data_IF_494737126162
#
_entry.id   IF_494737126162
#
_cell.length_a   1.000
_cell.length_b   1.000
_cell.length_c   1.000
_cell.angle_alpha   90.00
_cell.angle_beta   90.00
_cell.angle_gamma   90.00
#
_symmetry.space_group_name_H-M   'P 1'
#
loop_
_entity.id
_entity.type
_entity.pdbx_description
1 polymer ?
#
# COMPACT_ATOMS: atom_id res chain seq x y z
N UNK A 1 -34.40 22.35 -75.40
CA UNK A 1 -33.65 23.24 -73.94
C UNK A 1 -33.35 21.91 -72.72
N UNK A 2 -32.30 21.16 -72.47
CA UNK A 2 -32.14 20.24 -71.52
C UNK A 2 -31.76 20.85 -70.47
N UNK A 3 -32.74 20.63 -69.50
CA UNK A 3 -31.82 21.22 -67.98
C UNK A 3 -31.16 19.80 -67.38
N UNK A 4 -30.19 19.39 -66.97
CA UNK A 4 -29.35 19.15 -66.74
C UNK A 4 -29.40 19.02 -64.83
N UNK A 5 -29.99 17.74 -64.14
CA UNK A 5 -30.14 17.73 -62.84
C UNK A 5 -28.81 17.47 -62.20
N UNK A 6 -28.26 18.13 -61.57
CA UNK A 6 -27.09 17.91 -60.64
C UNK A 6 -27.57 16.64 -59.20
N UNK A 7 -27.80 15.80 -58.96
CA UNK A 7 -28.02 14.95 -58.00
C UNK A 7 -26.53 14.79 -56.95
N UNK A 8 -26.22 15.88 -56.13
CA UNK A 8 -25.19 15.99 -55.34
C UNK A 8 -25.28 14.73 -53.81
N UNK A 9 -24.27 13.36 -54.14
CA UNK A 9 -24.30 12.95 -53.26
C UNK A 9 -23.68 13.33 -51.75
N UNK A 10 -24.34 13.50 -50.83
CA UNK A 10 -23.50 13.53 -49.06
C UNK A 10 -23.32 12.41 -48.92
N UNK A 11 -21.76 12.53 -48.75
CA UNK A 11 -21.25 11.12 -47.95
C UNK A 11 -21.07 11.83 -46.59
N UNK A 12 -22.25 11.21 -45.59
CA UNK A 12 -22.26 11.23 -44.20
C UNK A 12 -21.43 10.41 -43.91
N UNK A 13 -19.87 11.09 -43.44
CA UNK A 13 -19.07 10.95 -43.00
C UNK A 13 -19.02 10.17 -40.98
N UNK A 14 -19.79 9.05 -40.63
CA UNK A 14 -20.04 8.44 -39.03
C UNK A 14 -18.24 8.36 -38.59
N UNK A 15 -18.15 9.61 -37.62
CA UNK A 15 -16.76 9.57 -36.95
C UNK A 15 -16.98 8.63 -36.11
N UNK A 16 -16.59 7.36 -36.11
CA UNK A 16 -17.33 6.38 -34.47
C UNK A 16 -15.67 7.07 -33.68
N UNK A 17 -15.98 7.90 -32.83
CA UNK A 17 -15.06 8.02 -31.28
C UNK A 17 -15.03 6.66 -30.33
N UNK A 18 -14.52 5.70 -30.44
CA UNK A 18 -13.98 5.06 -29.70
C UNK A 18 -13.57 6.35 -28.26
N UNK A 19 -14.92 5.52 -27.47
CA UNK A 19 -14.38 6.61 -26.06
C UNK A 19 -13.87 5.14 -25.56
N UNK A 20 -12.85 5.00 -24.82
CA UNK A 20 -11.69 4.48 -24.04
C UNK A 20 -13.21 3.81 -22.68
N UNK A 21 -13.71 2.54 -22.49
CA UNK A 21 -13.78 2.23 -21.89
C UNK A 21 -13.00 1.87 -20.33
N UNK A 22 -12.93 2.67 -19.42
CA UNK A 22 -12.14 2.81 -18.25
C UNK A 22 -12.10 2.11 -17.57
N UNK A 23 -13.33 0.97 -17.57
CA UNK A 23 -13.54 -0.27 -16.63
C UNK A 23 -12.85 -1.50 -16.91
N UNK A 24 -12.05 -1.62 -18.24
CA UNK A 24 -12.28 -3.20 -18.33
C UNK A 24 -10.85 -3.19 -18.25
N UNK A 25 -10.28 -2.65 -17.85
CA UNK A 25 -8.56 -3.41 -16.91
C UNK A 25 -8.10 -3.31 -15.71
N UNK A 26 -9.63 -3.69 -14.89
CA UNK A 26 -9.02 -3.88 -13.82
C UNK A 26 -9.20 -5.11 -13.36
N UNK A 27 -8.02 -5.84 -12.51
CA UNK A 27 -8.45 -7.20 -11.63
C UNK A 27 -8.31 -6.66 -9.82
N UNK A 28 -7.75 -7.56 -9.42
CA UNK A 28 -8.26 -7.76 -8.10
C UNK A 28 -6.94 -8.11 -7.44
N UNK A 29 -6.52 -8.01 -6.19
CA UNK A 29 -4.93 -8.77 -5.56
C UNK A 29 -6.01 -8.89 -4.09
N UNK A 30 -5.93 -10.06 -3.70
CA UNK A 30 -6.17 -11.07 -2.45
C UNK A 30 -5.08 -11.62 -1.78
N UNK A 31 -4.78 -11.31 -0.38
CA UNK A 31 -3.52 -11.70 0.26
C UNK A 31 -3.94 -12.70 1.28
N UNK A 32 -3.17 -13.53 1.55
CA UNK A 32 -2.73 -14.95 2.34
C UNK A 32 -1.61 -15.42 2.98
N UNK A 33 -1.38 -14.22 3.50
CA UNK A 33 0.09 -13.79 4.40
C UNK A 33 0.38 -13.60 5.64
N UNK A 34 0.82 -14.12 6.28
CA UNK A 34 1.49 -14.52 7.76
C UNK A 34 3.31 -13.96 7.73
N UNK A 35 2.97 -13.54 8.49
CA UNK A 35 1.81 -12.07 9.34
C UNK A 35 0.79 -11.25 8.56
N UNK A 36 -0.31 -11.36 8.73
CA UNK A 36 -1.41 -10.68 8.39
C UNK A 36 -1.52 -9.43 8.32
N UNK A 37 -0.48 -8.70 9.49
CA UNK A 37 -0.16 -7.27 10.01
C UNK A 37 1.09 -6.99 8.15
N UNK A 38 1.67 -7.79 7.72
CA UNK A 38 2.29 -7.30 7.08
C UNK A 38 2.35 -5.80 6.04
N UNK A 39 2.58 -5.17 5.90
CA UNK A 39 2.48 -4.30 5.22
C UNK A 39 2.36 -4.71 3.50
N UNK A 40 1.67 -4.26 2.62
CA UNK A 40 1.76 -4.56 1.10
C UNK A 40 1.95 -3.49 0.26
N UNK A 41 2.96 -3.21 -0.41
CA UNK A 41 2.89 -2.32 -1.42
C UNK A 41 2.98 -2.95 -2.72
N UNK A 42 2.41 -2.33 -3.54
CA UNK A 42 2.01 -2.39 -5.23
C UNK A 42 2.40 -1.67 -5.81
N UNK A 43 4.03 -1.83 -6.61
CA UNK A 43 4.53 -0.79 -7.55
C UNK A 43 5.10 0.34 -6.87
N UNK A 44 5.71 -0.03 -5.60
CA UNK A 44 6.47 0.87 -4.82
C UNK A 44 5.21 1.25 -3.86
N UNK A 45 4.16 1.82 -3.73
CA UNK A 45 3.01 2.44 -3.25
C UNK A 45 2.30 1.61 -2.09
N UNK A 46 2.50 2.04 -0.80
CA UNK A 46 1.83 0.85 0.09
C UNK A 46 -0.18 0.98 0.15
N UNK A 47 -0.64 -0.23 -0.08
CA UNK A 47 -1.85 -0.16 0.01
C UNK A 47 -2.54 -0.87 1.04
N UNK A 48 -1.62 -1.00 2.25
CA UNK A 48 -2.41 -2.00 3.36
C UNK A 48 -2.00 -2.94 4.38
N UNK A 49 -2.52 -3.12 5.02
CA UNK A 49 -2.03 -4.44 5.81
C UNK A 49 -2.62 -5.63 5.02
N UNK A 50 -2.07 -6.71 4.81
CA UNK A 50 -2.03 -8.20 4.22
C UNK A 50 -3.75 -8.45 4.73
N UNK A 51 -3.81 -8.36 6.19
CA UNK A 51 -5.11 -9.17 6.60
C UNK A 51 -6.26 -8.29 6.22
N UNK A 52 -5.86 -7.23 5.51
CA UNK A 52 -7.25 -6.40 4.80
C UNK A 52 -7.64 -6.70 3.69
N UNK A 53 -6.81 -7.97 2.82
CA UNK A 53 -7.17 -8.12 1.96
C UNK A 53 -7.66 -9.40 1.59
N UNK A 54 -7.53 -10.15 2.86
CA UNK A 54 -8.18 -11.54 3.19
C UNK A 54 -9.64 -12.46 2.78
N UNK A 55 -10.54 -12.28 4.07
CA UNK A 55 -11.45 -12.77 3.60
C UNK A 55 -12.38 -11.66 3.26
N UNK A 56 -13.19 -11.78 1.95
CA UNK A 56 -14.11 -11.10 1.65
C UNK A 56 -13.86 -9.59 1.15
N UNK A 57 -12.90 -9.27 1.13
CA UNK A 57 -12.39 -8.00 0.40
C UNK A 57 -10.52 -8.02 -0.55
N UNK A 58 -10.96 -7.57 -1.52
CA UNK A 58 -9.83 -7.59 -2.48
C UNK A 58 -9.26 -5.84 -2.89
N UNK A 59 -7.88 -6.03 -3.33
CA UNK A 59 -7.75 -4.79 -3.51
C UNK A 59 -7.52 -4.60 -5.21
N UNK A 60 -8.23 -3.46 -5.65
CA UNK A 60 -8.26 -3.03 -7.08
C UNK A 60 -6.89 -2.83 -7.95
N UNK A 61 -6.59 -3.23 -8.78
CA UNK A 61 -4.97 -3.34 -9.58
C UNK A 61 -5.28 -3.06 -10.73
N UNK A 62 -4.65 -2.00 -11.69
CA UNK A 62 -4.58 -2.47 -13.00
C UNK A 62 -4.07 -3.90 -13.87
N UNK A 63 -4.77 -4.19 -14.50
CA UNK A 63 -4.37 -5.34 -15.45
C UNK A 63 -3.11 -5.49 -15.58
N UNK A 64 -2.02 -6.66 -15.46
CA UNK A 64 -0.79 -6.38 -16.32
C UNK A 64 0.27 -6.69 -15.07
N UNK A 65 1.79 -6.84 -15.45
CA UNK A 65 2.46 -7.24 -14.30
C UNK A 65 2.93 -6.15 -13.17
N UNK A 66 3.30 -6.53 -12.31
CA UNK A 66 2.94 -5.63 -10.92
C UNK A 66 4.09 -6.04 -10.15
N UNK A 67 4.49 -5.43 -9.21
CA UNK A 67 5.62 -5.79 -8.43
C UNK A 67 4.99 -5.45 -7.15
N UNK A 68 4.96 -6.18 -6.20
CA UNK A 68 4.33 -6.99 -5.02
C UNK A 68 5.39 -6.92 -4.11
N UNK A 69 5.46 -5.82 -3.20
CA UNK A 69 6.68 -6.18 -1.78
C UNK A 69 5.86 -5.87 -0.58
N UNK A 70 6.18 -7.19 0.30
CA UNK A 70 5.73 -7.56 1.60
C UNK A 70 7.01 -7.23 2.38
N UNK A 71 6.27 -6.19 3.80
CA UNK A 71 7.31 -5.65 4.23
C UNK A 71 6.92 -5.72 6.13
N UNK A 72 7.38 -6.58 7.28
CA UNK A 72 7.15 -6.07 8.35
C UNK A 72 8.40 -5.83 8.96
N UNK A 73 8.69 -5.33 10.20
CA UNK A 73 9.96 -5.21 10.26
C UNK A 73 10.97 -6.58 11.41
N UNK A 74 9.74 -7.34 12.08
CA UNK A 74 10.57 -8.55 12.21
C UNK A 74 10.78 -9.58 11.42
N UNK A 75 10.20 -9.88 9.97
CA UNK A 75 10.29 -10.67 8.90
C UNK A 75 11.09 -10.11 8.04
N UNK A 76 11.87 -11.01 6.90
CA UNK A 76 12.82 -10.51 5.86
C UNK A 76 11.72 -10.13 4.65
N UNK A 77 11.94 -8.95 3.90
CA UNK A 77 10.82 -8.34 3.25
C UNK A 77 11.24 -9.23 1.83
N UNK A 78 9.74 -9.69 1.49
CA UNK A 78 9.34 -10.31 0.30
C UNK A 78 8.69 -9.72 -0.64
N UNK A 79 10.00 -10.03 -2.02
CA UNK A 79 9.26 -9.04 -3.13
C UNK A 79 9.35 -9.86 -4.21
N UNK A 80 8.04 -9.97 -5.33
CA UNK A 80 7.32 -11.15 -6.37
C UNK A 80 6.55 -9.97 -6.97
N UNK A 81 7.08 -11.06 -8.43
CA UNK A 81 5.78 -10.35 -9.54
C UNK A 81 4.63 -11.16 -9.02
N UNK A 82 3.44 -10.02 -9.59
CA UNK A 82 1.99 -10.77 -10.14
C UNK A 82 1.39 -10.29 -10.95
N UNK A 83 0.66 -11.28 -11.81
CA UNK A 83 0.34 -11.11 -13.30
C UNK A 83 -1.18 -10.83 -12.67
N UNK A 84 -1.65 -9.51 -13.00
CA UNK A 84 -3.39 -9.01 -12.78
C UNK A 84 -4.04 -9.52 -13.97
N UNK A 85 -5.14 -10.13 -13.96
CA UNK A 85 -6.09 -9.85 -15.41
C UNK A 85 -7.29 -9.25 -15.03
N UNK A 86 -7.67 -8.69 -16.00
CA UNK A 86 -8.87 -8.07 -16.17
C UNK A 86 -9.97 -8.69 -15.99
N UNK A 87 -10.71 -8.22 -14.30
CA UNK A 87 -12.27 -9.24 -14.29
C UNK A 87 -11.59 -9.92 -13.42
N UNK A 88 -10.77 -10.61 -13.05
CA UNK A 88 -9.93 -11.63 -12.69
C UNK A 88 -9.61 -11.31 -11.04
N UNK A 89 -9.07 -12.26 -10.13
CA UNK A 89 -8.88 -12.06 -8.62
C UNK A 89 -7.48 -12.91 -8.67
N UNK A 90 -6.30 -12.17 -8.37
CA UNK A 90 -5.03 -12.90 -8.24
C UNK A 90 -4.95 -13.35 -6.57
N UNK A 91 -4.39 -14.08 -6.33
CA UNK A 91 -4.17 -14.36 -4.52
C UNK A 91 -2.92 -14.64 -4.56
N UNK A 92 -2.26 -13.71 -3.76
CA UNK A 92 -0.46 -13.78 -2.94
C UNK A 92 -0.52 -14.51 -1.88
N UNK A 93 -0.25 -16.11 -1.63
CA UNK A 93 0.16 -16.43 -0.68
C UNK A 93 1.84 -16.69 -0.18
N UNK A 94 1.40 -16.36 1.15
CA UNK A 94 3.00 -16.16 1.67
C UNK A 94 3.42 -16.33 3.22
N UNK A 95 3.92 -16.98 3.22
CA UNK A 95 4.90 -16.68 5.06
C UNK A 95 5.73 -16.56 5.11
N UNK A 96 6.11 -15.48 5.59
CA UNK A 96 7.74 -14.55 5.89
C UNK A 96 8.60 -15.24 6.37
N UNK A 97 9.42 -14.68 6.67
CA UNK A 97 10.62 -15.47 7.29
C UNK A 97 10.61 -15.08 8.75
N UNK A 98 11.21 -15.07 9.61
CA UNK A 98 11.47 -14.00 10.84
C UNK A 98 12.63 -13.91 10.93
N UNK A 99 12.96 -12.33 11.37
CA UNK A 99 14.31 -11.93 11.95
C UNK A 99 14.76 -12.51 13.15
N UNK A 100 16.10 -11.83 13.36
CA UNK A 100 16.30 -12.06 15.04
C UNK A 100 16.07 -11.28 15.61
N UNK A 101 15.57 -11.06 17.19
CA UNK A 101 14.96 -10.13 18.06
C UNK A 101 15.82 -8.91 18.05
N UNK A 102 15.41 -8.15 18.66
CA UNK A 102 16.37 -7.09 18.78
C UNK A 102 16.48 -7.10 20.69
N UNK A 103 17.49 -6.80 21.30
CA UNK A 103 17.86 -6.55 22.33
C UNK A 103 17.79 -5.34 23.07
N UNK A 104 17.41 -5.48 24.55
CA UNK A 104 17.05 -3.96 25.26
C UNK A 104 18.59 -3.45 25.32
N UNK A 105 18.64 -2.03 25.88
CA UNK A 105 17.43 -1.50 26.48
C UNK A 105 16.58 -0.31 25.54
N UNK A 106 15.29 -0.63 25.37
CA UNK A 106 14.40 -0.13 24.81
C UNK A 106 13.52 1.36 25.12
N UNK A 107 13.39 2.21 24.64
CA UNK A 107 12.22 3.54 24.85
C UNK A 107 11.02 2.93 23.79
N UNK A 108 9.92 3.58 23.64
CA UNK A 108 8.32 3.42 22.97
C UNK A 108 8.20 4.75 22.26
N UNK A 109 7.89 4.33 20.88
CA UNK A 109 7.35 5.15 19.90
C UNK A 109 6.11 4.87 20.57
N UNK A 110 5.18 5.93 20.22
CA UNK A 110 3.80 5.73 20.08
C UNK A 110 2.83 6.60 19.10
N UNK A 111 2.19 6.58 18.15
CA UNK A 111 1.71 6.90 17.16
C UNK A 111 0.64 7.18 17.34
N UNK A 112 0.31 8.79 16.70
CA UNK A 112 -1.42 8.90 17.24
C UNK A 112 -1.89 9.51 15.46
N UNK A 113 -2.47 8.81 14.90
CA UNK A 113 -3.11 9.16 13.54
C UNK A 113 -4.76 9.32 13.33
N UNK A 114 -5.34 9.76 12.84
CA UNK A 114 -7.06 9.35 12.43
C UNK A 114 -7.14 8.10 11.15
N UNK A 115 -6.13 8.09 10.65
CA UNK A 115 -6.10 6.64 9.50
C UNK A 115 -5.26 6.07 10.63
N UNK A 116 -5.85 4.68 11.25
CA UNK A 116 -5.16 3.76 12.14
C UNK A 116 -4.26 2.46 11.30
N UNK A 117 -4.84 2.58 9.95
CA UNK A 117 -3.67 2.10 8.43
C UNK A 117 -2.94 2.92 7.95
N UNK A 118 -2.60 4.43 8.23
CA UNK A 118 -1.38 4.74 7.70
C UNK A 118 -0.21 4.12 8.32
N UNK A 119 0.45 3.97 7.02
CA UNK A 119 1.82 3.40 7.74
C UNK A 119 2.91 3.99 8.67
N UNK A 120 3.29 3.67 9.02
CA UNK A 120 4.32 4.20 10.50
C UNK A 120 6.20 4.07 9.42
N UNK A 121 6.90 4.67 9.27
CA UNK A 121 8.48 4.56 8.71
C UNK A 121 9.57 4.73 10.06
N UNK A 122 10.18 4.46 10.08
CA UNK A 122 11.16 4.81 11.07
C UNK A 122 12.71 4.99 10.20
N UNK A 123 13.04 6.26 10.30
CA UNK A 123 14.80 5.83 9.25
C UNK A 123 14.42 5.03 7.89
N UNK A 124 13.18 5.94 6.94
CA UNK A 124 12.96 5.45 5.65
C UNK A 124 12.30 3.64 5.89
N UNK A 125 12.37 3.03 6.67
CA UNK A 125 11.77 0.70 7.29
C UNK A 125 10.67 1.52 7.48
N UNK A 126 9.84 0.95 6.88
CA UNK A 126 8.91 0.52 7.24
C UNK A 126 8.06 -0.33 8.59
N UNK A 127 7.42 0.05 9.67
CA UNK A 127 7.35 -0.96 10.56
C UNK A 127 6.33 -0.94 11.54
N UNK A 128 4.81 -1.05 10.25
CA UNK A 128 3.67 -1.71 10.97
C UNK A 128 2.83 0.05 10.46
N UNK A 129 1.67 -0.25 11.74
CA UNK A 129 0.23 0.34 11.20
C UNK A 129 0.63 1.89 12.46
N UNK A 130 -0.49 2.60 12.45
CA UNK A 130 0.11 3.96 13.23
C UNK A 130 -1.06 2.88 14.17
N UNK A 131 -2.63 2.68 14.26
CA UNK A 131 -3.09 2.02 15.22
C UNK A 131 -2.53 0.91 16.03
N UNK A 132 -1.27 0.26 15.51
CA UNK A 132 -0.60 -0.35 16.01
C UNK A 132 0.15 -0.25 17.41
N UNK A 133 0.69 0.88 16.56
CA UNK A 133 1.38 1.98 18.40
C UNK A 133 0.46 2.74 18.83
N UNK A 134 -0.46 2.79 18.60
CA UNK A 134 -1.40 4.19 19.17
C UNK A 134 -1.38 3.77 21.12
N UNK A 135 -1.29 2.48 21.36
CA UNK A 135 -1.62 1.91 23.07
C UNK A 135 -0.17 2.77 23.48
N UNK A 136 -0.87 3.36 24.47
CA UNK A 136 0.58 4.13 25.59
C UNK A 136 1.35 2.84 26.21
N UNK A 137 0.43 1.48 26.65
CA UNK A 137 1.92 0.50 26.84
C UNK A 137 2.63 -0.36 25.78
N UNK A 138 1.50 -0.32 24.87
CA UNK A 138 2.43 -1.30 23.96
C UNK A 138 2.89 -0.87 22.28
N UNK A 139 3.54 0.89 22.78
CA UNK A 139 4.26 1.35 21.51
C UNK A 139 5.54 0.53 20.85
N UNK A 140 5.70 1.29 20.14
CA UNK A 140 6.50 0.31 18.70
C UNK A 140 7.67 0.64 19.88
N UNK A 141 8.85 -0.77 20.23
CA UNK A 141 10.09 -0.47 20.83
C UNK A 141 11.07 -0.09 19.91
N UNK A 142 11.93 1.00 19.91
CA UNK A 142 13.13 1.10 19.57
C UNK A 142 14.03 1.47 20.75
N UNK A 143 15.12 0.81 20.06
CA UNK A 143 16.62 0.82 21.21
C UNK A 143 16.58 2.89 20.88
N UNK A 144 17.33 3.20 22.05
CA UNK A 144 17.68 4.58 22.51
C UNK A 144 18.96 5.56 21.12
N UNK A 145 18.01 6.12 20.67
CA UNK A 145 18.36 6.94 19.62
C UNK A 145 18.37 8.05 19.05
N UNK A 146 18.68 8.77 18.29
CA UNK A 146 17.83 9.57 17.10
C UNK A 146 17.15 9.05 15.76
N UNK A 147 16.07 9.26 15.10
CA UNK A 147 15.31 8.79 14.51
C UNK A 147 15.15 9.91 13.62
N UNK A 148 14.45 9.59 12.24
CA UNK A 148 13.63 10.11 11.72
C UNK A 148 12.21 9.37 11.13
N UNK A 149 10.89 10.05 12.17
CA UNK A 149 9.63 8.94 11.85
C UNK A 149 8.81 9.68 10.69
N UNK A 150 8.11 8.71 10.33
CA UNK A 150 6.80 9.50 8.96
C UNK A 150 5.48 9.09 9.33
N UNK A 151 4.34 9.33 9.26
CA UNK A 151 3.27 8.55 9.76
C UNK A 151 2.58 8.96 8.05
N UNK A 152 2.17 7.85 6.99
CA UNK A 152 1.66 8.07 5.90
C UNK A 152 2.28 9.11 5.16
N UNK A 153 1.59 9.57 4.36
CA UNK A 153 1.95 10.89 3.11
C UNK A 153 2.13 11.71 4.16
N UNK A 154 2.56 12.07 5.33
CA UNK A 154 2.89 13.04 6.71
C UNK A 154 4.32 13.70 6.29
N UNK A 155 4.69 14.77 7.24
CA UNK A 155 6.31 14.92 6.72
C UNK A 155 6.84 13.85 8.12
N UNK A 156 8.42 13.82 7.93
CA UNK A 156 9.13 13.05 8.60
C UNK A 156 9.19 13.92 9.59
N UNK A 157 9.54 13.78 10.91
CA UNK A 157 9.48 14.24 11.93
C UNK A 157 10.93 13.53 12.75
N UNK A 158 12.15 14.56 13.53
CA UNK A 158 13.09 14.17 14.25
C UNK A 158 12.66 13.74 15.38
N UNK A 159 12.96 12.72 15.80
CA UNK A 159 12.35 12.25 17.35
C UNK A 159 13.65 11.64 17.91
N UNK A 160 13.62 12.15 19.37
CA UNK A 160 14.78 11.17 20.34
C UNK A 160 13.95 10.31 21.18
N UNK A 161 14.69 8.83 21.05
CA UNK A 161 14.12 7.55 21.80
C UNK A 161 15.15 7.77 23.22
N UNK A 162 14.72 7.50 24.06
CA UNK A 162 15.34 7.27 25.48
C UNK A 162 14.76 6.06 26.12
N UNK A 163 15.68 5.11 26.71
CA UNK A 163 15.35 4.24 27.78
C UNK A 163 14.34 3.97 28.12
N UNK A 164 13.43 3.43 28.23
CA UNK A 164 12.15 3.16 29.32
C UNK A 164 11.15 4.73 29.28
N UNK A 165 11.71 5.35 28.15
CA UNK A 165 10.47 6.39 28.14
C UNK A 165 9.08 6.15 26.73
N UNK A 166 7.96 7.18 26.63
CA UNK A 166 7.46 7.10 25.83
C UNK A 166 7.76 8.01 25.25
N UNK A 167 8.23 8.38 23.38
CA UNK A 167 7.97 9.18 22.66
C UNK A 167 6.66 9.42 21.90
N UNK A 168 6.04 10.39 21.66
CA UNK A 168 4.67 10.51 20.98
C UNK A 168 4.99 11.51 19.55
N UNK A 169 4.19 11.06 18.75
CA UNK A 169 4.27 11.36 17.14
C UNK A 169 3.03 11.78 16.73
N UNK A 170 2.90 12.69 16.24
CA UNK A 170 1.39 12.48 16.00
C UNK A 170 1.46 12.93 13.71
N UNK A 171 0.42 12.44 13.51
CA UNK A 171 0.13 12.70 11.91
C UNK A 171 -0.59 13.99 11.89
N UNK A 172 0.43 14.77 11.49
CA UNK A 172 -0.35 16.08 10.78
C UNK A 172 -1.20 16.42 9.39
#
# INVERSE_FOLDING_TARGET
>A
MRIASFVRDAVLLIAVTSIPVVGQNTGYVKTKVDPGRAGVFIDGKYVGPAGNFGMGRKYAVAAGEHEVRLSEPRYEDVVTKVTIQAGKTATLAQTMKALPLAKPPFGRLRTISADKFAAVYVNGKFMGHAGEFNNPVQGLLLNPGAYTVKIGEGQEEQVKIEADKVTIVQAK
#
